data_IF_375660586882
#
_entry.id   IF_375660586882
#
_cell.length_a   1.000
_cell.length_b   1.000
_cell.length_c   1.000
_cell.angle_alpha   90.00
_cell.angle_beta   90.00
_cell.angle_gamma   90.00
#
_symmetry.space_group_name_H-M   'P 1'
#
loop_
_entity.id
_entity.type
_entity.pdbx_description
1 polymer ?
#
# COMPACT_ATOMS: atom_id res chain seq x y z
N UNK A 1 -32.79 -3.15 -60.00
CA UNK A 1 -30.95 -3.16 -60.18
C UNK A 1 -30.49 -1.77 -59.58
N UNK A 2 -29.92 -1.89 -58.61
CA UNK A 2 -28.78 -1.11 -57.23
C UNK A 2 -27.72 -1.37 -58.03
N UNK A 3 -27.12 0.16 -57.71
CA UNK A 3 -25.76 0.72 -58.52
C UNK A 3 -25.23 0.66 -57.50
N UNK A 4 -23.68 -0.02 -57.30
CA UNK A 4 -22.62 -0.19 -55.92
C UNK A 4 -21.58 1.02 -56.26
N UNK A 5 -22.23 2.24 -55.73
CA UNK A 5 -21.12 3.37 -56.18
C UNK A 5 -19.69 2.78 -55.21
N UNK A 6 -18.71 2.30 -55.97
CA UNK A 6 -17.24 1.75 -55.18
C UNK A 6 -16.36 3.16 -55.18
N UNK A 7 -16.87 3.85 -54.14
CA UNK A 7 -15.44 5.14 -53.83
C UNK A 7 -14.19 4.67 -53.71
N UNK A 8 -13.44 5.30 -54.45
CA UNK A 8 -12.19 4.65 -54.92
C UNK A 8 -11.37 5.81 -54.65
N UNK A 9 -11.09 6.60 -53.65
CA UNK A 9 -10.37 7.41 -53.25
C UNK A 9 -9.28 6.94 -52.41
N UNK A 10 -8.35 6.64 -52.42
CA UNK A 10 -7.48 6.32 -51.84
C UNK A 10 -6.38 7.50 -50.79
N UNK A 11 -5.84 7.41 -49.82
CA UNK A 11 -5.13 8.71 -48.89
C UNK A 11 -4.54 9.28 -49.81
N UNK A 12 -4.37 10.35 -49.54
CA UNK A 12 -3.31 11.02 -50.44
C UNK A 12 -2.12 11.11 -49.64
N UNK A 13 -1.02 11.50 -50.14
CA UNK A 13 0.46 12.07 -49.34
C UNK A 13 0.13 12.94 -48.94
N UNK A 14 -0.56 14.06 -49.01
CA UNK A 14 -0.73 14.88 -48.09
C UNK A 14 -1.66 15.14 -46.79
N UNK A 15 -2.82 13.73 -46.63
CA UNK A 15 -3.54 13.27 -45.78
C UNK A 15 -2.88 12.73 -45.15
N UNK A 16 -1.19 11.88 -45.47
CA UNK A 16 -0.71 11.03 -44.38
C UNK A 16 0.21 12.08 -43.81
N UNK A 17 1.21 12.88 -43.98
CA UNK A 17 1.98 13.93 -43.34
C UNK A 17 1.33 14.79 -42.79
N UNK A 18 0.27 15.25 -43.16
CA UNK A 18 -0.33 16.12 -41.65
C UNK A 18 -0.98 15.22 -41.00
N UNK A 19 -1.99 14.03 -40.80
CA UNK A 19 -1.64 13.65 -39.96
C UNK A 19 -0.54 12.88 -38.86
N UNK A 20 0.30 12.43 -39.36
CA UNK A 20 1.84 12.06 -38.76
C UNK A 20 2.52 13.16 -38.07
N UNK A 21 1.98 14.63 -38.96
CA UNK A 21 2.64 15.71 -38.10
C UNK A 21 1.86 15.96 -36.70
N UNK A 22 0.29 15.62 -37.11
CA UNK A 22 -0.48 16.12 -35.61
C UNK A 22 -0.09 14.92 -34.62
N UNK A 23 -0.39 13.92 -34.88
CA UNK A 23 0.44 12.35 -33.80
C UNK A 23 1.68 12.84 -33.66
N UNK A 24 2.57 12.89 -34.33
CA UNK A 24 3.55 14.09 -33.46
C UNK A 24 3.84 14.61 -32.48
N UNK A 25 3.19 15.76 -33.04
CA UNK A 25 2.84 16.90 -32.02
C UNK A 25 1.97 16.56 -30.61
N UNK A 26 1.03 15.53 -30.79
CA UNK A 26 0.35 14.75 -29.76
C UNK A 26 0.80 14.28 -28.89
N UNK A 27 1.73 13.31 -29.41
CA UNK A 27 2.89 12.26 -28.68
C UNK A 27 3.33 13.31 -27.92
N UNK A 28 4.25 14.18 -28.15
CA UNK A 28 4.88 14.93 -27.22
C UNK A 28 4.42 15.40 -26.04
N UNK A 29 3.49 15.74 -26.13
CA UNK A 29 2.67 16.76 -25.37
C UNK A 29 1.99 15.62 -24.18
N UNK A 30 1.42 14.44 -24.79
CA UNK A 30 0.63 13.82 -24.35
C UNK A 30 2.09 12.49 -23.09
N UNK A 31 3.19 12.28 -23.52
CA UNK A 31 3.78 11.54 -22.43
C UNK A 31 4.23 11.95 -20.62
N UNK A 32 4.75 13.50 -20.73
CA UNK A 32 5.02 14.06 -19.94
C UNK A 32 3.81 14.34 -18.66
N UNK A 33 3.00 14.35 -19.06
CA UNK A 33 1.90 14.56 -18.13
C UNK A 33 1.49 13.44 -17.27
N UNK A 34 1.68 12.11 -17.34
CA UNK A 34 1.54 10.93 -16.80
C UNK A 34 2.41 10.59 -15.65
N UNK A 35 3.44 11.03 -15.54
CA UNK A 35 4.64 10.50 -14.76
C UNK A 35 4.26 11.05 -13.60
N UNK A 36 4.62 12.31 -13.38
CA UNK A 36 4.18 12.88 -11.90
C UNK A 36 3.10 13.20 -11.32
N UNK A 37 1.68 12.64 -11.99
CA UNK A 37 0.58 12.51 -11.26
C UNK A 37 0.69 10.55 -10.64
N UNK A 38 1.32 9.78 -11.10
CA UNK A 38 1.26 8.86 -11.19
C UNK A 38 2.07 8.70 -9.93
N UNK A 39 3.60 9.39 -9.74
CA UNK A 39 4.22 9.51 -8.68
C UNK A 39 3.55 10.04 -7.57
N UNK A 40 3.06 10.89 -7.67
CA UNK A 40 2.02 11.59 -6.32
C UNK A 40 1.52 11.03 -6.08
N UNK A 41 0.40 9.48 -6.84
CA UNK A 41 -0.49 9.18 -6.21
C UNK A 41 0.35 7.77 -5.43
N UNK A 42 1.40 7.30 -5.87
CA UNK A 42 1.88 5.82 -5.05
C UNK A 42 1.80 6.42 -4.10
N UNK A 43 2.66 7.96 -3.93
CA UNK A 43 3.72 8.62 -2.47
C UNK A 43 1.85 8.30 -1.14
N UNK A 44 0.98 9.25 -1.96
CA UNK A 44 -0.15 9.25 -1.15
C UNK A 44 -0.45 7.69 -0.70
N UNK A 45 -0.61 7.16 -1.66
CA UNK A 45 -1.19 5.63 -1.07
C UNK A 45 -0.33 5.01 0.07
N UNK A 46 0.96 4.96 -0.51
CA UNK A 46 1.94 4.48 0.51
C UNK A 46 1.74 5.02 1.96
N UNK A 47 1.99 6.53 2.11
CA UNK A 47 1.25 7.01 3.43
C UNK A 47 -0.09 6.55 3.65
N UNK A 48 -1.52 6.42 3.22
CA UNK A 48 -2.40 6.09 3.28
C UNK A 48 -2.07 4.76 4.21
N UNK A 49 -1.66 3.76 3.46
CA UNK A 49 -1.54 2.05 3.95
C UNK A 49 -0.90 2.48 4.89
N UNK A 50 0.52 3.24 5.32
CA UNK A 50 1.37 3.14 6.54
C UNK A 50 -0.28 3.45 7.68
N UNK A 51 -0.58 4.56 7.49
CA UNK A 51 -1.50 4.75 8.98
C UNK A 51 -2.42 4.02 8.91
N UNK A 52 -3.61 3.21 7.73
CA UNK A 52 -4.25 2.36 8.17
C UNK A 52 -3.25 1.12 8.94
N UNK A 53 -2.36 0.77 8.82
CA UNK A 53 -1.52 -0.13 9.78
C UNK A 53 -1.53 0.37 10.77
N UNK A 54 -1.02 1.75 11.27
CA UNK A 54 -0.95 2.11 12.25
C UNK A 54 -2.30 2.01 12.86
N UNK A 55 -3.18 2.79 12.79
CA UNK A 55 -4.28 3.01 13.55
C UNK A 55 -4.85 1.41 13.76
N UNK A 56 -4.61 0.25 12.40
CA UNK A 56 -5.71 -1.12 12.91
C UNK A 56 -4.48 -1.51 14.29
N UNK A 57 -3.27 -1.35 14.13
CA UNK A 57 -2.17 -2.05 15.18
C UNK A 57 -2.61 -1.09 16.72
N UNK A 58 -3.04 0.25 16.48
CA UNK A 58 -3.55 0.74 17.87
C UNK A 58 -5.16 0.15 18.22
N UNK A 59 -5.92 -0.14 17.39
CA UNK A 59 -7.19 -0.67 17.74
C UNK A 59 -7.13 -1.87 18.16
N UNK A 60 -6.24 -2.78 17.49
CA UNK A 60 -5.76 -3.83 18.50
C UNK A 60 -5.20 -3.88 19.80
N UNK A 61 -4.36 -2.76 19.55
CA UNK A 61 -3.53 -3.30 21.33
C UNK A 61 -4.79 -2.16 22.41
N UNK A 62 -5.58 -1.29 22.15
CA UNK A 62 -6.91 -1.15 22.82
C UNK A 62 -8.43 -1.99 23.39
N UNK A 63 -8.28 -3.11 21.83
CA UNK A 63 -8.88 -4.05 22.03
C UNK A 63 -8.38 -5.58 23.12
N UNK A 64 -7.63 -5.81 23.11
CA UNK A 64 -6.47 -5.82 24.01
C UNK A 64 -6.77 -5.29 25.31
N UNK A 65 -6.47 -4.17 25.61
CA UNK A 65 -6.51 -3.81 26.84
C UNK A 65 -7.74 -4.10 27.66
N UNK A 66 -9.20 -3.90 26.85
CA UNK A 66 -10.40 -4.03 27.17
C UNK A 66 -11.11 -5.35 27.41
N UNK A 67 -9.87 -6.74 27.28
CA UNK A 67 -10.32 -8.32 27.56
C UNK A 67 -9.52 -8.34 28.78
N UNK A 68 -10.09 -8.54 29.42
CA UNK A 68 -9.82 -9.20 31.26
C UNK A 68 -8.88 -10.24 31.14
N UNK A 69 -7.84 -10.31 31.70
CA UNK A 69 -7.13 -11.48 32.07
C UNK A 69 -6.15 -11.56 30.43
N UNK A 70 -5.94 -10.33 29.64
CA UNK A 70 -4.87 -10.50 28.52
C UNK A 70 -3.68 -9.38 28.78
N UNK A 71 -2.87 -9.46 28.76
CA UNK A 71 -1.56 -7.88 28.64
C UNK A 71 -1.93 -7.71 26.98
N UNK A 72 -2.15 -6.48 27.25
CA UNK A 72 -2.09 -5.45 26.00
C UNK A 72 -0.80 -5.07 25.59
N UNK A 73 -0.38 -5.38 24.35
CA UNK A 73 0.70 -5.71 23.65
C UNK A 73 0.62 -5.28 21.67
N UNK A 74 1.71 -4.78 21.42
CA UNK A 74 1.25 -4.52 20.23
C UNK A 74 1.84 -5.55 19.09
N UNK A 75 1.57 -5.81 17.86
CA UNK A 75 2.15 -6.64 17.12
C UNK A 75 3.52 -6.84 17.38
N UNK A 76 4.32 -7.85 17.17
CA UNK A 76 5.66 -8.23 17.55
C UNK A 76 6.50 -7.32 16.44
N UNK A 77 7.91 -6.33 16.52
CA UNK A 77 7.70 -6.48 15.06
C UNK A 77 8.93 -7.76 14.33
N UNK A 78 9.09 -7.40 13.12
CA UNK A 78 9.08 -8.59 11.97
C UNK A 78 11.18 -8.55 12.57
N UNK A 79 11.10 -10.05 12.91
CA UNK A 79 12.41 -10.30 13.40
C UNK A 79 13.51 -10.75 11.90
N UNK A 80 12.93 -10.46 10.53
CA UNK A 80 13.63 -10.67 9.34
C UNK A 80 15.00 -9.37 9.60
N UNK A 81 15.73 -9.89 8.60
CA UNK A 81 17.04 -8.78 8.24
C UNK A 81 17.01 -7.48 7.76
N UNK A 82 15.83 -7.53 7.26
CA UNK A 82 15.14 -6.18 6.87
C UNK A 82 14.30 -5.51 7.51
N UNK A 83 13.37 -6.22 8.94
CA UNK A 83 12.91 -5.51 9.55
C UNK A 83 11.37 -5.24 8.77
N UNK A 84 11.35 -5.90 7.80
CA UNK A 84 9.97 -5.58 7.07
C UNK A 84 8.74 -6.45 7.50
N UNK A 85 7.39 -6.52 6.81
CA UNK A 85 6.25 -6.97 7.44
C UNK A 85 5.55 -7.88 6.23
N UNK A 86 6.92 -8.86 6.10
CA UNK A 86 6.79 -10.05 4.91
C UNK A 86 5.33 -10.84 5.17
N UNK A 87 4.81 -11.83 4.26
CA UNK A 87 3.97 -12.56 4.38
C UNK A 87 4.38 -13.92 5.39
N UNK A 88 5.51 -14.19 5.53
CA UNK A 88 5.90 -14.86 6.54
C UNK A 88 5.30 -14.48 8.38
N UNK A 89 6.16 -13.28 8.04
CA UNK A 89 5.39 -12.41 9.65
C UNK A 89 4.23 -12.35 9.64
N UNK A 90 3.32 -11.85 8.68
CA UNK A 90 1.87 -11.31 8.99
C UNK A 90 1.64 -12.65 8.94
N UNK A 91 1.66 -13.95 8.62
CA UNK A 91 1.32 -15.12 8.91
C UNK A 91 1.29 -16.03 10.17
N UNK A 92 2.50 -15.93 10.87
CA UNK A 92 2.64 -16.11 12.17
C UNK A 92 2.24 -15.22 13.45
N UNK A 93 1.45 -16.33 14.49
CA UNK A 93 0.96 -15.70 15.53
C UNK A 93 1.51 -14.79 16.22
N UNK A 94 1.29 -13.34 16.73
CA UNK A 94 1.45 -12.42 17.35
C UNK A 94 2.34 -13.07 18.87
N UNK A 95 1.68 -14.08 19.44
CA UNK A 95 1.78 -14.91 20.32
C UNK A 95 1.07 -15.62 20.50
N UNK A 96 1.65 -16.97 20.46
CA UNK A 96 1.33 -18.39 20.25
C UNK A 96 0.37 -18.98 21.31
N UNK A 97 0.90 -18.35 22.54
CA UNK A 97 0.23 -18.62 24.13
C UNK A 97 -0.97 -17.64 24.61
N UNK A 98 -0.78 -16.24 23.88
CA UNK A 98 -1.58 -15.28 24.48
C UNK A 98 -2.14 -14.20 23.46
N UNK A 99 -2.14 -14.71 21.98
CA UNK A 99 -2.25 -13.92 21.06
C UNK A 99 -2.45 -14.78 20.06
N UNK A 100 -2.99 -16.08 19.63
CA UNK A 100 -2.90 -17.00 17.99
C UNK A 100 -3.32 -16.21 17.08
N UNK A 101 -3.73 -15.02 16.93
CA UNK A 101 -4.35 -14.22 16.19
C UNK A 101 -2.64 -14.04 14.96
N UNK A 102 -2.46 -14.35 14.07
CA UNK A 102 -1.63 -13.47 13.14
C UNK A 102 -1.95 -12.14 12.55
N UNK A 103 -0.80 -10.91 12.58
CA UNK A 103 -1.05 -9.85 12.30
C UNK A 103 -2.13 -9.37 11.29
N UNK A 104 -1.70 -10.09 9.87
CA UNK A 104 -2.61 -9.97 8.55
C UNK A 104 -3.96 -10.49 9.07
N UNK A 105 -4.52 -10.99 10.12
CA UNK A 105 -6.45 -11.01 10.36
C UNK A 105 -6.78 -10.00 11.23
N UNK A 106 -5.53 -8.48 11.56
CA UNK A 106 -6.56 -7.49 11.76
C UNK A 106 -6.74 -6.96 10.99
N UNK A 107 -6.89 -7.14 9.54
CA UNK A 107 -7.11 -6.59 8.32
C UNK A 107 -8.33 -6.81 7.56
N UNK A 108 -8.98 -6.30 6.99
CA UNK A 108 -10.48 -6.91 6.58
C UNK A 108 -10.02 -7.74 5.42
N UNK A 109 -9.28 -7.64 4.75
CA UNK A 109 -8.33 -8.77 3.50
C UNK A 109 -7.86 -9.69 3.93
N UNK A 110 -7.06 -10.14 5.26
CA UNK A 110 -6.37 -10.58 5.81
C UNK A 110 -5.00 -11.06 5.21
N UNK A 111 -4.80 -9.66 4.76
CA UNK A 111 -3.55 -9.36 4.60
C UNK A 111 -3.09 -7.76 5.02
N UNK A 112 -1.87 -7.48 5.32
CA UNK A 112 -1.13 -6.35 5.59
C UNK A 112 -1.05 -5.60 4.00
N UNK A 113 -1.52 -4.62 4.52
CA UNK A 113 -0.80 -3.47 3.07
C UNK A 113 0.53 -3.30 3.00
N UNK A 114 0.56 -2.97 1.44
CA UNK A 114 2.17 -3.11 0.81
C UNK A 114 1.72 -1.78 0.30
N UNK A 115 3.10 -0.97 -0.34
CA UNK A 115 3.25 0.10 -0.55
C UNK A 115 2.94 -0.19 -2.65
N UNK A 116 2.84 0.96 -2.71
CA UNK A 116 2.38 0.79 -4.82
C UNK A 116 3.19 0.25 -5.44
N UNK A 117 4.55 -0.45 -5.42
CA UNK A 117 5.62 -1.02 -5.73
C UNK A 117 4.95 -2.61 -5.47
N UNK A 118 3.98 -3.42 -4.17
CA UNK A 118 3.72 -4.41 -3.82
C UNK A 118 4.99 -5.21 -2.87
N UNK A 119 5.81 -3.71 -2.58
CA UNK A 119 6.83 -4.09 -1.29
C UNK A 119 6.20 -4.13 0.32
N UNK A 120 6.37 -4.95 1.08
CA UNK A 120 6.05 -4.47 2.70
C UNK A 120 7.07 -3.29 2.73
N UNK A 121 6.03 -3.15 4.14
CA UNK A 121 6.49 -1.87 5.26
C UNK A 121 7.39 -2.40 5.98
N UNK A 122 8.56 -1.66 6.91
CA UNK A 122 9.12 -1.82 7.81
C UNK A 122 8.17 -1.21 8.88
N UNK A 123 8.29 -2.30 9.96
CA UNK A 123 8.18 -1.99 11.37
C UNK A 123 9.18 -2.20 12.34
N UNK A 124 9.04 -1.53 13.32
CA UNK A 124 9.65 -1.26 14.53
C UNK A 124 8.81 -0.99 15.91
N UNK A 125 8.85 -1.79 17.05
CA UNK A 125 8.60 -1.22 17.96
C UNK A 125 9.59 -0.90 19.06
N UNK A 126 9.21 0.36 20.41
CA UNK A 126 10.39 0.54 20.74
C UNK A 126 9.54 0.40 22.27
N UNK A 127 10.39 -0.25 23.21
CA UNK A 127 9.81 -0.36 24.49
C UNK A 127 11.02 0.62 25.20
N UNK A 128 10.18 1.76 25.46
CA UNK A 128 10.47 3.06 26.41
C UNK A 128 10.66 2.57 27.89
N UNK A 129 12.06 1.84 28.02
CA UNK A 129 12.07 1.38 29.38
C UNK A 129 12.65 2.91 30.38
N UNK A 130 12.19 3.77 30.48
CA UNK A 130 12.36 4.80 31.28
C UNK A 130 11.76 3.66 32.65
N UNK A 131 13.06 3.43 33.14
CA UNK A 131 12.87 2.70 34.51
C UNK A 131 11.87 3.58 35.20
N UNK A 132 10.67 4.22 35.44
CA UNK A 132 9.72 4.49 36.37
C UNK A 132 10.57 4.24 37.66
N UNK A 133 11.23 5.15 38.42
CA UNK A 133 11.64 4.74 39.71
C UNK A 133 10.87 4.49 40.41
N UNK A 134 11.05 3.31 41.47
CA UNK A 134 9.93 3.08 41.73
C UNK A 134 9.49 3.69 43.15
N UNK A 135 8.78 5.22 43.05
CA UNK A 135 7.35 5.57 43.73
C UNK A 135 6.17 4.81 44.00
N UNK A 136 5.72 3.85 44.50
CA UNK A 136 4.49 3.86 44.99
C UNK A 136 4.01 5.50 45.34
N UNK A 137 3.20 5.82 44.74
CA UNK A 137 2.73 7.11 45.27
C UNK A 137 0.99 6.75 46.29
N UNK A 138 1.46 7.13 46.77
CA UNK A 138 -0.02 6.55 48.26
C UNK A 138 -0.84 7.78 47.83
#
# INVERSE_FOLDING_TARGET
>A
MIQYLKNKNGFSMMELVVTLAILGILMSASIPAYNGVTERTQGKRNEVNMQTIREVFFHYFYRMHQQSGRTAHFPPAPTNQTHVMDDEWASTPMDSTLSPQAPKHLFSQNKVPKNSNNKPFKYETWLDTVAATGEVRY
#
